data_IF_163118308102
#
_entry.id   IF_163118308102
#
_cell.length_a   1.000
_cell.length_b   1.000
_cell.length_c   1.000
_cell.angle_alpha   90.00
_cell.angle_beta   90.00
_cell.angle_gamma   90.00
#
_symmetry.space_group_name_H-M   'P 1'
#
loop_
_entity.id
_entity.type
_entity.pdbx_description
1 polymer ?
#
# COMPACT_ATOMS: atom_id res chain seq x y z
N UNK A 1 41.34 -41.81 22.49
CA UNK A 1 42.55 -41.05 22.02
C UNK A 1 42.40 -40.12 20.97
N UNK A 2 43.23 -39.09 21.21
CA UNK A 2 43.66 -37.89 20.63
C UNK A 2 43.87 -37.90 19.33
N UNK A 3 43.65 -37.48 18.24
CA UNK A 3 44.40 -37.00 17.01
C UNK A 3 44.31 -35.45 17.23
N UNK A 4 44.78 -34.22 17.34
CA UNK A 4 46.17 -33.88 16.86
C UNK A 4 46.18 -33.31 15.74
N UNK A 5 45.69 -31.93 15.82
CA UNK A 5 46.58 -30.68 14.98
C UNK A 5 46.64 -30.13 13.78
N UNK A 6 46.27 -28.91 13.55
CA UNK A 6 46.60 -28.43 12.49
C UNK A 6 47.95 -27.74 12.59
N UNK A 7 48.40 -27.41 11.33
CA UNK A 7 48.23 -26.32 10.64
C UNK A 7 49.34 -26.52 9.17
N UNK A 8 48.87 -25.60 8.86
CA UNK A 8 49.60 -24.57 7.71
C UNK A 8 50.85 -25.21 6.34
N UNK A 9 50.10 -24.38 5.03
CA UNK A 9 50.94 -24.07 3.95
C UNK A 9 50.53 -23.04 3.37
N UNK A 10 51.15 -22.02 3.30
CA UNK A 10 51.05 -20.42 2.63
C UNK A 10 52.20 -20.53 1.40
N UNK A 11 51.07 -20.18 0.21
CA UNK A 11 51.23 -19.33 -0.64
C UNK A 11 50.76 -18.47 -1.78
N UNK A 12 51.57 -17.42 -1.58
CA UNK A 12 50.70 -16.43 -2.26
C UNK A 12 51.88 -16.12 -2.91
N UNK A 13 51.73 -15.09 -4.37
CA UNK A 13 52.13 -14.41 -5.23
C UNK A 13 51.71 -12.95 -5.27
N UNK A 14 53.21 -12.44 -5.90
CA UNK A 14 52.47 -10.49 -5.41
C UNK A 14 52.69 -10.12 -6.92
N UNK A 15 52.69 -9.02 -6.82
CA UNK A 15 52.72 -7.81 -8.12
C UNK A 15 52.33 -8.05 -9.55
N UNK A 16 51.99 -7.37 -9.98
CA UNK A 16 52.11 -5.97 -11.06
C UNK A 16 51.59 -4.99 -11.22
N UNK A 17 52.25 -3.39 -11.49
CA UNK A 17 51.69 -2.76 -11.33
C UNK A 17 51.84 -1.80 -12.90
N UNK A 18 50.75 -1.21 -13.58
CA UNK A 18 50.90 -0.31 -14.18
C UNK A 18 49.33 1.20 -14.50
N UNK A 19 49.32 2.05 -13.94
CA UNK A 19 49.85 3.27 -14.70
C UNK A 19 49.32 3.92 -15.42
N UNK A 20 49.12 5.20 -14.64
CA UNK A 20 48.08 6.32 -15.51
C UNK A 20 47.86 6.37 -16.59
N UNK A 21 46.68 6.91 -16.90
CA UNK A 21 46.17 7.51 -18.44
C UNK A 21 45.24 8.52 -18.29
N UNK A 22 45.33 9.95 -18.00
CA UNK A 22 44.62 10.93 -17.89
C UNK A 22 44.40 11.37 -19.27
N UNK A 23 43.72 11.35 -20.27
CA UNK A 23 43.18 12.07 -21.73
C UNK A 23 41.74 13.23 -21.51
N UNK A 24 41.75 14.26 -22.00
CA UNK A 24 40.72 15.44 -21.83
C UNK A 24 40.49 15.39 -23.61
N UNK A 25 39.59 16.13 -23.90
CA UNK A 25 38.82 16.07 -25.42
C UNK A 25 37.81 15.26 -25.28
N UNK A 26 36.48 15.68 -25.57
CA UNK A 26 35.45 16.80 -26.15
C UNK A 26 35.16 16.73 -27.28
N UNK A 27 34.03 16.51 -27.47
CA UNK A 27 32.70 17.20 -28.59
C UNK A 27 31.82 16.63 -28.54
N UNK A 28 30.66 17.35 -28.72
CA UNK A 28 29.35 17.15 -28.86
C UNK A 28 28.46 16.15 -29.58
N UNK A 29 27.00 16.07 -29.71
CA UNK A 29 26.35 16.71 -29.73
C UNK A 29 24.98 17.08 -29.54
N UNK A 30 24.30 17.95 -29.87
CA UNK A 30 23.16 18.19 -29.69
C UNK A 30 21.60 18.04 -29.36
N UNK A 31 20.91 18.57 -28.89
CA UNK A 31 19.66 18.06 -28.07
C UNK A 31 18.67 17.32 -29.08
N UNK A 32 17.71 16.77 -27.67
CA UNK A 32 16.27 16.22 -27.66
C UNK A 32 15.99 16.36 -26.44
N UNK A 33 15.22 17.65 -25.89
CA UNK A 33 14.82 17.83 -24.76
C UNK A 33 13.61 16.67 -24.62
N UNK A 34 13.42 15.59 -23.45
CA UNK A 34 12.57 14.53 -23.37
C UNK A 34 12.01 15.51 -21.82
N UNK A 35 10.90 16.23 -21.96
CA UNK A 35 10.53 17.32 -20.72
C UNK A 35 10.49 16.30 -19.79
N UNK A 36 11.17 16.13 -18.62
CA UNK A 36 11.33 15.35 -17.41
C UNK A 36 9.75 16.03 -16.70
N UNK A 37 8.91 15.15 -17.12
CA UNK A 37 7.40 14.47 -16.19
C UNK A 37 7.83 14.29 -14.80
N UNK A 38 8.22 15.37 -13.84
CA UNK A 38 8.59 15.31 -12.43
C UNK A 38 7.12 14.23 -12.17
N UNK A 39 6.90 13.09 -11.71
CA UNK A 39 5.91 12.85 -11.03
C UNK A 39 6.00 13.18 -9.50
N UNK A 40 5.63 14.32 -9.32
CA UNK A 40 5.51 14.67 -7.67
C UNK A 40 5.02 13.90 -6.72
N UNK A 41 5.61 13.01 -6.00
CA UNK A 41 5.59 12.05 -5.10
C UNK A 41 5.61 13.08 -4.25
N UNK A 42 4.09 13.70 -3.65
CA UNK A 42 3.83 14.59 -2.77
C UNK A 42 3.50 13.64 -1.80
N UNK A 43 4.25 12.70 -1.07
CA UNK A 43 4.21 11.90 0.12
C UNK A 43 4.13 12.99 1.50
N UNK A 44 3.06 13.48 1.65
CA UNK A 44 3.32 13.90 2.90
C UNK A 44 3.45 12.95 4.09
N UNK A 45 3.94 13.59 5.43
CA UNK A 45 4.06 12.34 6.32
C UNK A 45 3.30 11.49 6.91
N UNK A 46 3.28 10.42 6.19
CA UNK A 46 1.97 9.40 6.24
C UNK A 46 1.87 9.17 7.84
N UNK A 47 1.22 9.19 8.03
CA UNK A 47 0.58 8.81 9.31
C UNK A 47 0.85 7.84 9.81
N UNK A 48 1.95 7.81 10.59
CA UNK A 48 2.78 6.35 11.11
C UNK A 48 1.46 5.27 12.28
N UNK A 49 1.56 4.13 11.54
CA UNK A 49 0.63 2.76 12.92
C UNK A 49 0.33 1.90 11.95
N UNK A 50 -0.90 1.15 12.18
CA UNK A 50 -1.21 -0.24 11.77
C UNK A 50 -1.86 0.20 10.41
N UNK A 51 -3.02 1.43 10.94
CA UNK A 51 -3.66 1.51 9.92
C UNK A 51 -3.60 2.14 8.66
N UNK A 52 -2.29 3.13 8.62
CA UNK A 52 -1.52 3.75 7.64
C UNK A 52 -1.09 2.13 6.87
N UNK A 53 0.08 1.45 7.37
CA UNK A 53 0.45 0.38 6.89
C UNK A 53 -0.87 -0.59 6.19
N UNK A 54 -1.63 -0.63 6.92
CA UNK A 54 -2.71 -1.36 5.75
C UNK A 54 -3.44 -0.62 4.93
N UNK A 55 -3.49 0.98 4.97
CA UNK A 55 -4.37 1.69 3.81
C UNK A 55 -3.12 2.02 2.57
N UNK A 56 -1.61 2.27 2.85
CA UNK A 56 -0.39 1.60 2.08
C UNK A 56 -0.85 0.24 0.87
N UNK A 57 -1.15 -0.67 1.96
CA UNK A 57 -1.67 -2.27 0.99
C UNK A 57 -2.69 -1.70 0.12
N UNK A 58 -3.91 -1.47 0.81
CA UNK A 58 -4.96 -1.46 0.23
C UNK A 58 -4.56 -0.58 -0.95
N UNK A 59 -4.47 0.57 -1.18
CA UNK A 59 -3.98 1.42 -2.22
C UNK A 59 -3.41 0.79 -3.40
N UNK A 60 -2.34 -0.11 -2.99
CA UNK A 60 -1.71 -1.26 -3.71
C UNK A 60 -2.29 -2.09 -4.30
N UNK A 61 -3.36 -2.86 -3.84
CA UNK A 61 -4.49 -3.56 -4.39
C UNK A 61 -5.01 -2.75 -5.27
N UNK A 62 -5.26 -1.82 -4.60
CA UNK A 62 -6.63 -0.91 -5.44
C UNK A 62 -6.10 -0.36 -7.22
N UNK A 63 -4.74 0.17 -7.12
CA UNK A 63 -3.78 0.18 -8.33
C UNK A 63 -3.91 -0.67 -8.83
N UNK A 64 -3.91 -1.62 -8.85
CA UNK A 64 -3.26 -3.09 -9.84
C UNK A 64 -4.75 -4.27 -9.95
N UNK A 65 -5.76 -3.51 -9.69
CA UNK A 65 -7.17 -3.52 -10.07
C UNK A 65 -7.74 -3.10 -10.67
N UNK A 66 -7.45 -1.86 -10.21
CA UNK A 66 -7.75 -0.09 -11.62
C UNK A 66 -6.64 -0.60 -13.13
N UNK A 67 -5.68 -0.99 -13.06
CA UNK A 67 -5.00 -1.29 -14.04
C UNK A 67 -5.04 -3.03 -14.51
N UNK A 68 -6.07 -3.59 -13.88
CA UNK A 68 -6.51 -4.79 -14.57
C UNK A 68 -5.63 -6.23 -14.76
N UNK A 69 -4.77 -5.77 -13.18
CA UNK A 69 -3.43 -6.37 -12.85
C UNK A 69 -3.89 -7.37 -11.64
N UNK A 70 -3.17 -8.40 -11.41
CA UNK A 70 -3.32 -9.49 -10.01
C UNK A 70 -1.53 -8.89 -9.65
N UNK A 71 -0.70 -8.42 -9.65
CA UNK A 71 0.26 -7.86 -9.68
C UNK A 71 0.68 -7.65 -8.13
N UNK A 72 1.05 -8.09 -7.02
CA UNK A 72 1.64 -7.68 -5.50
C UNK A 72 0.12 -7.90 -4.92
N UNK A 73 -0.79 -8.04 -5.70
CA UNK A 73 -2.45 -8.17 -4.98
C UNK A 73 -2.23 -9.20 -3.76
N UNK A 74 -1.69 -10.18 -4.02
CA UNK A 74 -1.36 -11.54 -3.03
C UNK A 74 -0.74 -11.36 -1.68
N UNK A 75 0.33 -10.49 -1.97
CA UNK A 75 1.68 -10.07 -0.98
C UNK A 75 0.91 -8.69 -0.26
N UNK A 76 0.43 -8.09 -1.05
CA UNK A 76 -0.19 -6.33 0.02
C UNK A 76 -1.31 -7.07 0.64
N UNK A 77 -2.42 -7.96 0.13
CA UNK A 77 -3.59 -8.37 0.88
C UNK A 77 -2.94 -9.28 2.24
N UNK A 78 -1.70 -10.28 1.78
CA UNK A 78 -1.63 -10.85 3.25
C UNK A 78 -0.81 -9.82 4.34
N UNK A 79 0.02 -9.07 3.56
CA UNK A 79 0.29 -7.72 4.67
C UNK A 79 -0.60 -7.14 5.32
N UNK A 80 -1.71 -6.93 5.17
CA UNK A 80 -2.49 -6.56 5.36
C UNK A 80 -3.38 -6.69 6.12
N UNK A 81 -3.81 -8.58 6.33
CA UNK A 81 -3.78 -9.24 7.05
C UNK A 81 -3.54 -9.61 8.17
N UNK A 82 -2.13 -9.92 7.85
CA UNK A 82 -0.51 -9.81 8.74
C UNK A 82 -0.98 -9.04 10.18
N UNK A 83 -0.77 -7.39 9.56
CA UNK A 83 -1.37 -6.16 10.09
C UNK A 83 -2.63 -6.33 11.41
N UNK A 84 -3.63 -6.34 10.71
CA UNK A 84 -4.77 -6.48 11.07
C UNK A 84 -4.82 -7.42 12.36
N UNK A 85 -3.82 -8.68 12.13
CA UNK A 85 -3.91 -9.97 13.06
C UNK A 85 -3.43 -9.18 14.15
N UNK A 86 -1.74 -8.86 13.59
CA UNK A 86 -1.38 -8.39 14.89
C UNK A 86 -1.13 -7.24 15.76
N UNK A 87 -2.07 -6.52 15.25
CA UNK A 87 -2.89 -5.43 16.21
C UNK A 87 -3.75 -5.95 17.01
N UNK A 88 -4.98 -6.73 16.62
CA UNK A 88 -5.81 -7.64 17.51
C UNK A 88 -4.95 -8.37 18.49
N UNK A 89 -4.31 -9.19 18.55
CA UNK A 89 -3.57 -10.02 19.59
C UNK A 89 -2.97 -8.95 20.62
N UNK A 90 -2.04 -8.19 20.28
CA UNK A 90 -1.38 -7.40 21.24
C UNK A 90 -2.06 -5.67 21.13
N UNK A 91 -3.53 -5.71 21.21
CA UNK A 91 -4.60 -4.66 21.46
C UNK A 91 -4.14 -3.96 22.24
N UNK A 92 -3.73 -2.16 21.66
CA UNK A 92 -4.37 -0.92 22.61
C UNK A 92 -5.01 0.29 21.78
N UNK A 93 -6.09 0.82 22.31
CA UNK A 93 -6.66 2.19 21.44
C UNK A 93 -5.60 3.20 21.17
N UNK A 94 -4.45 3.12 21.67
CA UNK A 94 -2.81 4.10 21.16
C UNK A 94 -2.62 3.58 19.81
N UNK A 95 -2.49 2.35 20.05
CA UNK A 95 -1.25 1.29 18.55
C UNK A 95 -2.54 1.24 17.71
N UNK A 96 -3.63 1.05 17.99
CA UNK A 96 -4.70 1.55 16.81
C UNK A 96 -5.33 2.56 16.37
N UNK A 97 -4.87 3.91 16.85
CA UNK A 97 -5.05 5.18 16.77
C UNK A 97 -6.85 5.38 17.06
N UNK A 98 -7.17 4.88 17.91
CA UNK A 98 -8.68 5.02 17.64
C UNK A 98 -9.06 5.69 19.15
N UNK A 99 -9.95 6.35 19.61
CA UNK A 99 -10.37 6.58 20.87
C UNK A 99 -10.97 5.52 21.69
N UNK A 100 -10.62 5.63 23.23
CA UNK A 100 -10.92 4.44 24.18
C UNK A 100 -12.11 3.78 24.07
N UNK A 101 -13.10 4.38 23.93
CA UNK A 101 -14.24 4.30 24.00
C UNK A 101 -15.21 3.35 22.31
N UNK A 102 -14.32 3.47 21.39
CA UNK A 102 -14.14 3.35 20.12
C UNK A 102 -13.93 1.74 19.70
N UNK A 103 -12.59 1.17 20.85
CA UNK A 103 -12.29 -0.21 20.92
C UNK A 103 -13.22 -1.50 21.19
N UNK A 104 -14.46 -1.03 21.45
CA UNK A 104 -15.25 -2.38 20.80
C UNK A 104 -15.67 -2.13 19.79
N UNK A 105 -15.81 -1.18 18.93
CA UNK A 105 -16.01 -1.18 17.42
C UNK A 105 -15.27 -1.66 16.60
N UNK A 106 -14.03 -1.27 16.78
CA UNK A 106 -12.96 -2.06 16.47
C UNK A 106 -12.31 -3.54 16.01
N UNK A 107 -12.36 -4.15 17.32
CA UNK A 107 -11.76 -5.52 17.27
C UNK A 107 -12.63 -5.97 16.11
N UNK A 108 -14.24 -6.10 15.80
CA UNK A 108 -14.74 -7.27 15.24
C UNK A 108 -14.35 -6.69 13.60
N UNK A 109 -13.76 -5.59 13.23
CA UNK A 109 -13.53 -4.68 12.10
C UNK A 109 -12.16 -5.36 11.42
N UNK A 110 -10.97 -5.40 12.79
CA UNK A 110 -9.67 -6.28 12.53
C UNK A 110 -10.22 -7.44 12.31
N UNK A 111 -10.91 -8.60 12.44
CA UNK A 111 -11.04 -9.84 12.26
C UNK A 111 -11.38 -9.94 10.68
N UNK A 112 -12.56 -8.97 10.14
CA UNK A 112 -12.94 -9.15 9.13
C UNK A 112 -11.97 -8.70 8.08
N UNK A 113 -11.18 -7.66 8.73
CA UNK A 113 -9.66 -6.97 7.56
C UNK A 113 -9.25 -8.63 7.57
N UNK A 114 -8.95 -9.34 8.59
CA UNK A 114 -8.01 -10.27 8.60
C UNK A 114 -8.53 -11.39 7.70
N UNK A 115 -9.53 -11.62 7.54
CA UNK A 115 -10.57 -12.39 6.72
C UNK A 115 -10.47 -12.16 5.39
N UNK A 116 -11.14 -10.81 4.99
CA UNK A 116 -10.58 -10.58 3.74
C UNK A 116 -9.62 -10.61 2.67
N UNK A 117 -8.84 -10.01 3.65
CA UNK A 117 -7.21 -9.89 3.34
C UNK A 117 -6.96 -11.26 3.13
N UNK A 118 -7.20 -12.58 3.83
CA UNK A 118 -6.98 -14.19 3.49
C UNK A 118 -7.33 -14.52 2.42
N UNK A 119 -8.95 -14.27 2.37
CA UNK A 119 -9.45 -14.45 0.88
C UNK A 119 -8.93 -13.56 -0.31
N UNK A 120 -8.71 -12.34 -0.23
CA UNK A 120 -8.29 -11.96 -1.15
C UNK A 120 -7.13 -12.11 -1.94
N UNK A 121 -5.78 -12.50 -1.00
CA UNK A 121 -4.38 -13.17 -1.12
C UNK A 121 -4.37 -14.43 -2.09
N UNK A 122 -5.70 -15.01 -1.69
CA UNK A 122 -5.92 -16.48 -2.15
C UNK A 122 -6.70 -16.69 -3.63
N UNK A 123 -7.20 -15.43 -4.53
CA UNK A 123 -7.62 -15.15 -5.71
C UNK A 123 -6.97 -15.25 -6.88
N UNK A 124 -7.28 -15.33 -8.19
CA UNK A 124 -5.92 -16.14 -8.90
C UNK A 124 -6.87 -15.48 -10.40
N UNK A 125 -7.85 -15.03 -10.51
CA UNK A 125 -8.67 -14.42 -11.47
C UNK A 125 -9.35 -12.78 -10.77
N UNK A 126 -9.25 -11.63 -11.81
CA UNK A 126 -9.52 -10.66 -11.49
C UNK A 126 -10.76 -10.21 -10.85
N UNK A 127 -11.68 -11.37 -11.22
CA UNK A 127 -13.41 -11.14 -10.68
C UNK A 127 -14.05 -11.41 -9.76
N UNK A 128 -12.28 -13.02 -8.64
CA UNK A 128 -12.48 -13.02 -7.50
C UNK A 128 -11.92 -11.56 -6.93
N UNK A 129 -10.57 -11.38 -7.47
CA UNK A 129 -10.02 -10.64 -6.82
C UNK A 129 -10.58 -9.09 -6.57
N UNK A 130 -11.57 -9.06 -7.51
CA UNK A 130 -12.73 -7.53 -7.26
C UNK A 130 -13.49 -7.91 -6.04
N UNK A 131 -14.51 -8.99 -6.21
CA UNK A 131 -15.38 -9.28 -4.92
C UNK A 131 -14.60 -9.29 -3.66
N UNK A 132 -13.60 -10.21 -3.93
CA UNK A 132 -12.58 -10.00 -2.41
C UNK A 132 -11.92 -8.67 -2.17
N UNK A 133 -11.66 -7.79 -2.71
CA UNK A 133 -11.56 -6.54 -2.76
C UNK A 133 -12.52 -5.59 -2.13
N UNK A 134 -13.95 -6.07 -2.19
CA UNK A 134 -14.65 -4.93 -1.85
C UNK A 134 -15.32 -5.47 -0.47
N UNK A 135 -15.00 -7.08 -0.28
CA UNK A 135 -15.34 -7.44 1.18
C UNK A 135 -14.12 -6.84 2.10
N UNK A 136 -13.32 -7.05 1.91
CA UNK A 136 -11.59 -5.90 2.26
C UNK A 136 -12.05 -4.68 2.93
N UNK A 137 -12.87 -3.72 1.68
CA UNK A 137 -13.10 -2.24 1.78
C UNK A 137 -14.03 -1.85 2.74
N UNK A 138 -14.94 -2.60 3.34
CA UNK A 138 -15.96 -2.11 3.82
C UNK A 138 -15.69 -1.99 5.34
N UNK A 139 -14.99 -2.83 5.81
CA UNK A 139 -14.10 -3.00 7.59
C UNK A 139 -12.89 -1.68 7.40
N UNK A 140 -12.42 -1.64 6.88
CA UNK A 140 -10.99 -0.46 6.49
C UNK A 140 -11.55 0.76 6.27
N UNK A 141 -12.67 1.17 5.83
CA UNK A 141 -13.67 1.82 5.74
C UNK A 141 -13.94 2.16 6.97
N UNK A 142 -14.70 1.60 7.60
CA UNK A 142 -15.31 1.95 9.12
C UNK A 142 -14.08 1.80 9.59
N UNK A 143 -12.53 1.17 10.13
CA UNK A 143 -11.60 1.52 10.76
C UNK A 143 -11.24 3.22 10.70
N UNK A 144 -10.91 3.25 9.29
CA UNK A 144 -9.95 4.58 9.22
C UNK A 144 -11.38 6.09 9.67
N UNK A 145 -12.85 5.85 9.45
CA UNK A 145 -13.17 6.40 10.17
C UNK A 145 -13.38 6.43 11.76
N UNK A 146 -13.09 5.58 12.43
CA UNK A 146 -12.80 5.49 13.60
C UNK A 146 -11.93 5.87 14.20
N UNK A 147 -10.74 5.71 13.38
CA UNK A 147 -9.46 6.63 13.63
C UNK A 147 -9.34 7.91 13.22
N UNK A 148 -10.56 8.87 12.71
CA UNK A 148 -10.53 10.03 12.38
C UNK A 148 -9.80 10.22 11.19
N UNK A 149 -8.98 9.23 10.37
CA UNK A 149 -8.02 9.30 9.47
C UNK A 149 -8.74 10.28 8.11
N UNK A 150 -7.94 11.15 7.28
CA UNK A 150 -8.01 11.72 6.23
C UNK A 150 -7.44 11.21 4.64
N UNK A 151 -6.18 10.52 5.42
CA UNK A 151 -5.11 9.83 4.43
C UNK A 151 -6.09 9.56 3.04
N UNK A 152 -7.01 8.49 2.73
CA UNK A 152 -7.61 8.58 1.83
C UNK A 152 -9.36 8.84 1.68
N UNK A 153 -9.39 9.48 0.80
CA UNK A 153 -11.16 9.51 0.64
C UNK A 153 -11.56 8.99 0.19
N UNK A 154 -12.97 8.96 0.62
CA UNK A 154 -14.49 7.86 -0.04
C UNK A 154 -14.75 8.14 -1.64
N UNK A 155 -14.65 7.08 -2.07
CA UNK A 155 -15.43 7.24 -3.84
C UNK A 155 -16.25 6.10 -3.78
N UNK A 156 -16.89 6.75 -4.50
CA UNK A 156 -18.60 5.85 -5.10
C UNK A 156 -18.84 5.56 -6.57
N UNK A 157 -18.96 4.98 -6.95
CA UNK A 157 -19.34 4.66 -8.93
C UNK A 157 -20.61 4.01 -8.37
N UNK A 158 -21.84 4.74 -9.00
CA UNK A 158 -23.19 4.23 -8.90
C UNK A 158 -23.57 2.97 -9.75
N UNK A 159 -23.03 2.78 -10.98
CA UNK A 159 -22.71 1.60 -11.59
C UNK A 159 -22.61 0.34 -10.60
N UNK A 160 -21.48 0.32 -10.28
CA UNK A 160 -21.15 -0.60 -9.39
C UNK A 160 -21.91 -0.93 -8.32
N UNK A 161 -22.82 0.05 -7.44
CA UNK A 161 -23.15 -0.19 -6.02
C UNK A 161 -22.34 0.35 -5.42
N UNK A 162 -20.89 0.37 -5.54
CA UNK A 162 -20.04 0.32 -4.56
C UNK A 162 -18.76 1.56 -4.32
N UNK A 163 -18.24 1.92 -2.96
CA UNK A 163 -17.65 2.47 -2.21
C UNK A 163 -16.28 1.85 -2.08
N UNK A 164 -15.35 2.89 -2.01
CA UNK A 164 -13.50 3.10 -1.97
C UNK A 164 -12.83 4.04 -1.86
N UNK A 165 -11.83 3.35 -1.17
CA UNK A 165 -11.07 4.65 -0.48
C UNK A 165 -9.52 4.77 -1.86
N UNK A 166 -9.09 6.03 -1.66
CA UNK A 166 -7.93 6.38 -2.86
C UNK A 166 -8.11 7.70 -2.25
N UNK A 167 -6.78 8.41 -2.99
CA UNK A 167 -5.86 9.67 -2.58
C UNK A 167 -7.36 10.66 -3.09
N UNK A 168 -6.43 11.98 -2.47
CA UNK A 168 -7.65 12.70 -3.56
C UNK A 168 -6.77 13.35 -4.81
N UNK A 169 -7.89 13.33 -6.08
CA UNK A 169 -7.17 14.00 -7.52
C UNK A 169 -8.56 12.90 -8.31
N UNK A 170 -7.53 12.47 -9.44
CA UNK A 170 -8.72 11.51 -10.13
C UNK A 170 -8.86 10.36 -9.79
N UNK A 171 -10.38 10.07 -10.23
CA UNK A 171 -11.34 8.96 -9.81
C UNK A 171 -10.49 7.55 -10.24
N UNK A 172 -10.41 6.64 -9.63
CA UNK A 172 -9.82 5.15 -10.35
C UNK A 172 -10.71 4.25 -9.58
N UNK A 173 -11.19 3.64 -10.61
CA UNK A 173 -12.55 2.61 -10.23
C UNK A 173 -11.83 1.30 -9.86
N UNK A 174 -11.39 0.80 -9.14
CA UNK A 174 -11.05 -0.62 -8.85
C UNK A 174 -11.35 -1.49 -9.48
N UNK A 175 -13.21 -1.61 -9.60
CA UNK A 175 -14.01 -2.53 -9.83
C UNK A 175 -14.34 -3.02 -11.46
N UNK A 176 -14.41 -1.74 -12.04
CA UNK A 176 -14.01 -2.17 -13.40
C UNK A 176 -13.26 -1.89 -14.06
N UNK A 177 -11.67 -1.56 -13.61
CA UNK A 177 -10.74 -1.44 -13.95
C UNK A 177 -10.74 -0.54 -15.25
N UNK A 178 -9.26 -0.64 -16.13
CA UNK A 178 -9.45 0.44 -17.72
C UNK A 178 -10.89 0.73 -18.38
N UNK A 179 -12.18 -0.58 -18.00
CA UNK A 179 -13.26 -0.38 -18.54
C UNK A 179 -14.03 0.46 -18.41
N UNK A 180 -14.49 1.26 -17.30
CA UNK A 180 -14.22 2.17 -16.83
C UNK A 180 -13.77 3.18 -15.50
N UNK A 181 -12.17 3.09 -15.93
CA UNK A 181 -11.89 3.89 -15.05
C UNK A 181 -12.16 5.16 -14.22
N UNK A 182 -12.75 5.66 -14.64
CA UNK A 182 -13.20 7.10 -13.81
C UNK A 182 -14.74 7.32 -13.50
N UNK A 183 -15.17 5.68 -13.34
CA UNK A 183 -16.95 5.77 -13.20
C UNK A 183 -17.04 6.35 -11.78
N UNK A 184 -17.30 6.97 -10.97
CA UNK A 184 -17.57 7.79 -9.71
C UNK A 184 -17.34 8.73 -9.66
N UNK A 185 -17.43 9.20 -8.45
CA UNK A 185 -17.12 10.73 -7.73
C UNK A 185 -16.87 10.02 -6.03
N UNK A 186 -16.47 11.38 -5.61
CA UNK A 186 -15.66 11.67 -4.33
C UNK A 186 -17.11 11.82 -3.44
N UNK A 187 -17.04 10.83 -2.24
CA UNK A 187 -18.09 11.23 -1.50
C UNK A 187 -18.15 12.95 -0.36
N UNK A 188 -18.99 13.36 -0.48
CA UNK A 188 -18.87 14.78 -0.06
C UNK A 188 -18.96 14.13 2.03
N UNK A 189 -17.77 14.31 3.11
CA UNK A 189 -18.08 14.29 4.13
C UNK A 189 -19.42 15.08 4.93
N UNK A 190 -20.39 14.27 5.53
CA UNK A 190 -21.30 14.74 6.07
C UNK A 190 -21.06 16.07 6.62
N UNK A 191 -21.76 17.04 6.45
CA UNK A 191 -21.26 18.49 7.64
C UNK A 191 -22.23 17.50 8.68
N UNK A 192 -20.62 18.50 9.98
CA UNK A 192 -20.74 17.59 10.88
C UNK A 192 -22.35 18.64 11.70
N UNK A 193 -23.33 17.81 12.31
CA UNK A 193 -24.58 18.31 12.43
C UNK A 193 -24.50 19.23 13.56
N UNK A 194 -24.86 20.15 13.34
CA UNK A 194 -24.32 21.82 14.33
C UNK A 194 -24.32 22.61 14.21
N UNK A 195 -24.12 23.58 12.32
CA UNK A 195 -23.29 24.62 12.13
C UNK A 195 -24.78 25.25 11.01
N UNK A 196 -25.85 25.54 11.96
CA UNK A 196 -26.89 26.07 11.53
C UNK A 196 -26.96 27.35 12.71
N UNK A 197 -26.99 28.83 11.87
CA UNK A 197 -26.04 30.03 12.25
C UNK A 197 -27.74 30.88 13.08
#
# INVERSE_FOLDING_TARGET
>A
MRFISRDFHRVMPVLALSLLGLSLFGCEPSSAEVEGGEISSAAGPAASGPLSAMLGGYETVRRALLDDHLDGVAEAASSIGKSASELAEDFSAEAAGVPAEKVGELKPLLASISLASKELAQTEDLGAARKAFWALTEPLMKYRELAGSDDLRVAYCPMAGKSWLQPDGEIGNPYYGQSMATCGAFVEPEPAAGSDS
#
